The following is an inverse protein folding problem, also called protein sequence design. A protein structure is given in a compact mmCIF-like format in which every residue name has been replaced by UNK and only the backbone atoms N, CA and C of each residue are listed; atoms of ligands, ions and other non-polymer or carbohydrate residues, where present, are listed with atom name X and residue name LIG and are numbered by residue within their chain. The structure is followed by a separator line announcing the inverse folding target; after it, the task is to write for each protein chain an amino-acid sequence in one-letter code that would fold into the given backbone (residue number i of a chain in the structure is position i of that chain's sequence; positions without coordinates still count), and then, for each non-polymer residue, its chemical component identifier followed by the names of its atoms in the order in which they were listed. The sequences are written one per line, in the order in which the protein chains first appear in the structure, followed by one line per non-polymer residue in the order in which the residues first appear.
data_IF_080935225675
#
_entry.id   IF_080935225675
#
_cell.length_a   1.000
_cell.length_b   1.000
_cell.length_c   1.000
_cell.angle_alpha   90.00
_cell.angle_beta   90.00
_cell.angle_gamma   90.00
#
_symmetry.space_group_name_H-M   'P 1'
#
loop_
_entity.id
_entity.type
_entity.pdbx_description
1 polymer ?
#
# COMPACT_ATOMS: atom_id res chain seq x y z
N UNK A 1 1.13 -47.41 5.60
CA UNK A 1 0.50 -47.95 7.30
C UNK A 1 1.12 -46.35 7.70
N UNK A 2 -0.16 -45.85 8.36
CA UNK A 2 -2.30 -45.41 8.85
C UNK A 2 -2.18 -44.09 8.83
N UNK A 3 -3.56 -44.15 8.13
CA UNK A 3 -4.19 -42.34 8.35
C UNK A 3 -4.78 -42.61 9.44
N UNK A 4 -5.08 -41.59 10.26
CA UNK A 4 -6.33 -41.12 11.50
C UNK A 4 -6.83 -40.03 11.01
N UNK A 5 -7.76 -39.98 10.33
CA UNK A 5 -8.85 -38.84 10.76
C UNK A 5 -9.90 -39.27 11.41
N UNK A 6 -10.30 -38.30 12.22
CA UNK A 6 -11.20 -38.05 13.54
C UNK A 6 -11.81 -37.26 12.66
N UNK A 7 -13.15 -37.69 11.93
CA UNK A 7 -14.55 -36.96 11.96
C UNK A 7 -15.03 -37.61 13.41
N UNK A 8 -15.30 -36.00 14.29
CA UNK A 8 -17.10 -36.30 14.84
C UNK A 8 -17.85 -34.87 14.36
N UNK A 9 -18.76 -34.74 13.56
CA UNK A 9 -20.05 -35.74 14.42
C UNK A 9 -20.94 -34.73 15.19
N UNK A 10 -21.66 -33.97 14.77
CA UNK A 10 -22.33 -32.76 15.62
C UNK A 10 -23.37 -32.33 15.20
N UNK A 11 -24.35 -33.01 14.22
CA UNK A 11 -25.54 -32.49 13.69
C UNK A 11 -26.74 -32.45 14.78
N UNK A 12 -26.99 -30.82 15.34
CA UNK A 12 -28.01 -30.79 15.84
C UNK A 12 -29.28 -29.89 14.53
N UNK A 13 -29.88 -30.38 14.32
CA UNK A 13 -31.12 -30.48 13.77
C UNK A 13 -32.70 -30.02 14.38
N UNK A 14 -33.06 -28.46 14.29
CA UNK A 14 -34.80 -28.32 14.25
C UNK A 14 -34.62 -27.28 15.92
N UNK A 15 -35.10 -26.29 15.43
CA UNK A 15 -36.10 -25.65 16.04
C UNK A 15 -35.88 -24.07 15.74
N UNK A 16 -36.64 -23.06 15.41
CA UNK A 16 -37.63 -22.53 15.31
C UNK A 16 -38.15 -21.21 14.65
N UNK A 17 -39.00 -21.21 13.39
CA UNK A 17 -39.33 -20.13 12.55
C UNK A 17 -40.41 -19.26 13.47
N UNK A 18 -39.93 -17.94 13.85
CA UNK A 18 -41.26 -17.15 13.74
C UNK A 18 -40.51 -15.79 13.48
N UNK A 19 -41.22 -14.50 12.66
CA UNK A 19 -41.45 -13.39 12.06
C UNK A 19 -41.63 -12.69 13.16
N UNK A 20 -40.79 -10.78 13.24
CA UNK A 20 -41.25 -10.07 13.76
C UNK A 20 -40.75 -8.47 13.24
N UNK A 21 -41.68 -7.40 13.50
CA UNK A 21 -41.71 -6.35 12.39
C UNK A 21 -40.17 -5.30 13.14
N UNK A 22 -40.20 -4.41 12.26
CA UNK A 22 -39.59 -3.05 12.28
C UNK A 22 -40.19 -2.48 13.07
N UNK A 23 -39.69 -1.19 14.29
CA UNK A 23 -40.28 -0.56 15.00
C UNK A 23 -39.20 0.54 14.64
N UNK A 24 -39.67 2.10 14.51
CA UNK A 24 -39.10 3.18 14.27
C UNK A 24 -39.46 4.04 15.35
N UNK A 25 -39.00 4.69 15.90
CA UNK A 25 -38.62 5.68 16.91
C UNK A 25 -39.58 7.08 16.25
N UNK A 26 -40.46 7.23 16.68
CA UNK A 26 -41.04 8.97 16.41
C UNK A 26 -40.00 10.14 17.22
N UNK A 27 -39.58 11.12 16.84
CA UNK A 27 -39.09 12.22 16.94
C UNK A 27 -39.58 13.09 17.46
N UNK A 28 -39.08 14.02 18.09
CA UNK A 28 -38.88 15.53 18.87
C UNK A 28 -38.24 16.19 18.96
N UNK A 29 -37.40 16.90 18.31
CA UNK A 29 -37.96 18.35 17.69
C UNK A 29 -37.00 19.64 18.65
N UNK A 30 -36.10 20.44 18.26
CA UNK A 30 -35.88 21.51 18.92
C UNK A 30 -33.89 21.48 18.20
N UNK A 31 -34.16 22.02 16.68
CA UNK A 31 -34.60 23.33 16.19
C UNK A 31 -33.87 24.38 16.77
N UNK A 32 -32.31 24.81 15.43
CA UNK A 32 -31.99 26.36 15.49
C UNK A 32 -30.54 25.78 15.34
N UNK A 33 -29.83 26.23 14.21
CA UNK A 33 -30.56 27.08 13.12
C UNK A 33 -29.73 26.43 11.71
N UNK A 34 -31.02 26.80 10.66
CA UNK A 34 -30.31 27.06 9.49
C UNK A 34 -28.98 27.68 8.48
N UNK A 35 -29.37 26.03 7.35
CA UNK A 35 -29.73 26.23 6.49
C UNK A 35 -28.81 27.60 5.26
N UNK A 36 -28.18 27.14 4.19
CA UNK A 36 -27.96 27.91 3.73
C UNK A 36 -27.37 26.66 2.34
N UNK A 37 -27.70 26.13 2.08
CA UNK A 37 -28.06 24.93 0.44
C UNK A 37 -27.70 26.56 -0.77
N UNK A 38 -25.94 26.87 -0.53
CA UNK A 38 -25.97 27.69 -1.70
C UNK A 38 -25.30 27.17 -2.49
N UNK A 39 -26.06 26.47 -3.32
CA UNK A 39 -25.90 26.23 -4.78
C UNK A 39 -24.93 27.61 -5.42
N UNK A 40 -23.67 27.72 -5.19
CA UNK A 40 -22.25 28.15 -6.41
C UNK A 40 -21.96 26.72 -6.94
N UNK A 41 -22.28 26.22 -8.25
CA UNK A 41 -22.01 27.24 -9.25
C UNK A 41 -20.34 27.77 -8.93
N UNK A 42 -19.38 27.07 -8.49
CA UNK A 42 -17.99 27.42 -8.59
C UNK A 42 -17.42 26.32 -9.68
N UNK A 43 -17.47 26.88 -10.83
CA UNK A 43 -17.17 26.36 -12.15
C UNK A 43 -16.60 25.28 -12.52
N UNK A 44 -16.95 24.51 -13.18
CA UNK A 44 -16.22 23.26 -13.88
C UNK A 44 -15.18 24.15 -14.72
N UNK A 45 -14.33 24.85 -14.16
CA UNK A 45 -13.02 24.67 -15.40
C UNK A 45 -12.56 23.52 -15.36
N UNK A 46 -12.88 23.08 -16.50
CA UNK A 46 -11.86 22.64 -18.07
C UNK A 46 -11.43 24.80 -18.32
N UNK A 47 -10.26 24.12 -17.25
CA UNK A 47 -9.41 25.15 -17.97
C UNK A 47 -8.17 24.61 -18.66
N UNK A 48 -8.31 24.75 -20.02
CA UNK A 48 -7.65 23.88 -21.03
C UNK A 48 -6.44 24.10 -21.10
N UNK A 49 -6.19 23.07 -19.75
CA UNK A 49 -4.86 22.70 -19.28
C UNK A 49 -3.90 22.26 -20.72
N UNK A 50 -3.17 23.07 -21.03
CA UNK A 50 -1.55 22.75 -21.80
C UNK A 50 -1.23 21.41 -21.19
N UNK A 51 -0.75 20.65 -22.37
CA UNK A 51 -0.31 19.24 -21.68
C UNK A 51 0.51 19.11 -20.88
N UNK A 52 0.35 18.73 -19.78
CA UNK A 52 1.48 18.21 -18.74
C UNK A 52 2.34 17.78 -18.78
N UNK A 53 3.65 18.04 -18.62
CA UNK A 53 4.61 17.04 -19.18
C UNK A 53 4.38 15.94 -18.34
N UNK A 54 5.09 15.00 -19.18
CA UNK A 54 5.10 13.13 -18.42
C UNK A 54 5.35 13.45 -17.71
N UNK A 55 6.50 13.41 -17.09
CA UNK A 55 7.17 13.72 -15.84
C UNK A 55 6.37 13.77 -14.60
N UNK A 56 5.89 15.16 -14.53
CA UNK A 56 4.87 15.68 -13.83
C UNK A 56 3.39 14.76 -13.59
N UNK A 57 2.52 14.12 -14.53
CA UNK A 57 1.82 13.49 -14.65
C UNK A 57 2.32 12.30 -14.22
N UNK A 58 3.79 11.59 -14.09
CA UNK A 58 4.07 10.53 -12.90
C UNK A 58 4.14 10.80 -12.08
N UNK A 59 4.77 11.91 -11.40
CA UNK A 59 5.08 12.64 -9.92
C UNK A 59 4.09 12.35 -9.35
N UNK A 60 2.74 13.42 -9.99
CA UNK A 60 1.41 13.31 -9.81
C UNK A 60 0.18 12.11 -9.60
N UNK A 61 1.04 10.91 -10.32
CA UNK A 61 0.15 9.10 -10.16
C UNK A 61 1.45 8.31 -8.66
N UNK A 62 2.50 9.36 -8.44
CA UNK A 62 3.04 8.55 -7.48
C UNK A 62 2.77 9.02 -6.18
N UNK A 63 2.52 10.39 -6.14
CA UNK A 63 1.64 11.44 -4.94
C UNK A 63 0.14 10.17 -4.36
N UNK A 64 -0.69 10.32 -5.65
CA UNK A 64 -1.62 9.32 -5.70
C UNK A 64 -1.50 7.91 -4.89
N UNK A 65 -0.88 7.21 -5.46
CA UNK A 65 -0.18 6.16 -4.78
C UNK A 65 -0.23 5.87 -3.38
N UNK A 66 0.69 7.14 -3.01
CA UNK A 66 1.27 6.90 -2.05
C UNK A 66 0.21 7.47 -0.87
N UNK A 67 -1.31 8.10 -1.21
CA UNK A 67 -2.42 8.35 -0.33
C UNK A 67 -3.12 6.80 -0.31
N UNK A 68 -2.89 6.17 -1.53
CA UNK A 68 -3.69 4.96 -1.34
C UNK A 68 -2.73 4.02 -0.03
N UNK A 69 -1.58 4.10 -0.42
CA UNK A 69 -0.98 3.33 1.04
C UNK A 69 -1.81 3.80 2.27
N UNK A 70 -1.18 5.26 2.42
CA UNK A 70 -1.80 5.96 3.86
C UNK A 70 -2.66 5.33 4.29
N UNK A 71 -3.91 4.70 3.07
CA UNK A 71 -5.27 4.51 3.67
C UNK A 71 -5.46 3.12 4.08
N UNK A 72 -4.12 3.01 4.04
CA UNK A 72 -4.10 1.39 4.25
C UNK A 72 -4.40 -0.01 3.32
N UNK A 73 -4.62 0.39 2.09
CA UNK A 73 -5.35 -0.02 1.00
C UNK A 73 -3.82 -0.72 0.17
N UNK A 74 -2.92 -1.95 0.55
CA UNK A 74 -2.22 -2.36 0.57
C UNK A 74 -1.68 -2.95 -1.25
N UNK A 75 -2.59 -3.64 -1.14
CA UNK A 75 -2.56 -4.29 -2.55
C UNK A 75 -3.07 -3.51 -3.72
N UNK A 76 -3.61 -2.30 -3.94
CA UNK A 76 -4.09 -1.55 -4.59
C UNK A 76 -2.98 -0.77 -4.98
N UNK A 77 -2.03 -0.03 -3.58
CA UNK A 77 -1.22 1.15 -3.36
C UNK A 77 0.33 -0.12 -4.13
N UNK A 78 -0.07 -1.21 -4.22
CA UNK A 78 1.21 -2.14 -4.85
C UNK A 78 0.78 -2.20 -6.55
N UNK A 79 -0.19 -2.01 -6.51
CA UNK A 79 -0.58 -2.11 -8.20
C UNK A 79 -0.53 -0.73 -8.76
N UNK A 80 -0.49 0.38 -8.23
CA UNK A 80 -0.24 1.59 -8.42
C UNK A 80 0.94 2.12 -8.57
N UNK A 81 2.02 1.53 -7.74
CA UNK A 81 3.46 1.84 -7.94
C UNK A 81 4.26 1.52 -8.47
N UNK A 82 3.55 -0.22 -8.86
CA UNK A 82 4.59 -1.48 -9.65
C UNK A 82 4.88 -0.43 -11.12
N UNK A 83 4.14 0.40 -11.76
CA UNK A 83 4.16 0.67 -13.20
C UNK A 83 5.03 2.06 -12.75
N UNK A 84 5.27 2.77 -11.69
CA UNK A 84 5.79 3.76 -11.53
C UNK A 84 7.23 3.42 -10.89
N UNK A 85 7.57 2.48 -10.38
CA UNK A 85 8.81 1.95 -9.44
C UNK A 85 10.03 1.71 -10.94
N UNK A 86 9.62 1.47 -12.15
CA UNK A 86 10.46 1.39 -13.28
C UNK A 86 10.36 2.79 -14.42
N UNK A 87 9.17 3.79 -14.20
CA UNK A 87 9.13 4.79 -15.34
C UNK A 87 10.23 5.65 -15.87
N UNK A 88 10.86 5.76 -16.49
CA UNK A 88 11.98 6.32 -17.19
C UNK A 88 11.64 7.84 -17.29
N UNK A 89 10.02 8.73 -16.76
CA UNK A 89 9.87 9.91 -16.76
C UNK A 89 10.24 9.75 -15.60
N UNK A 90 9.95 9.29 -14.47
CA UNK A 90 10.19 9.49 -12.69
C UNK A 90 11.96 9.87 -12.54
N UNK A 91 12.11 10.41 -12.14
CA UNK A 91 13.88 10.57 -11.39
C UNK A 91 13.87 9.20 -10.68
N UNK A 92 15.17 8.96 -10.70
CA UNK A 92 15.94 7.67 -9.64
C UNK A 92 15.08 7.76 -8.10
N UNK A 93 15.37 8.88 -7.64
CA UNK A 93 14.80 9.32 -6.52
C UNK A 93 12.95 8.74 -5.97
N UNK A 94 12.54 9.20 -7.32
CA UNK A 94 10.99 8.70 -7.13
C UNK A 94 10.66 7.63 -7.33
N UNK A 95 11.58 6.62 -8.37
CA UNK A 95 11.32 5.31 -8.18
C UNK A 95 11.81 4.63 -7.28
N UNK A 96 12.84 4.80 -6.50
CA UNK A 96 12.94 4.23 -5.30
C UNK A 96 12.08 4.42 -4.17
N UNK A 97 11.46 6.09 -4.32
CA UNK A 97 10.45 5.60 -3.07
C UNK A 97 9.09 4.91 -3.49
N UNK A 98 8.93 4.93 -4.94
CA UNK A 98 8.20 3.92 -5.17
C UNK A 98 7.99 2.63 -4.86
N UNK A 99 9.28 1.57 -5.13
CA UNK A 99 10.09 0.69 -4.17
C UNK A 99 9.81 0.10 -2.89
N UNK A 100 10.00 1.52 -2.04
CA UNK A 100 9.92 1.60 -0.44
C UNK A 100 8.78 1.31 -0.53
N UNK A 101 7.80 2.18 -1.09
CA UNK A 101 6.69 1.81 -0.24
C UNK A 101 5.59 0.37 -0.65
N UNK A 102 6.13 -0.16 -1.60
CA UNK A 102 5.82 -1.90 -2.26
C UNK A 102 6.42 -2.23 -1.24
N UNK A 103 7.83 -2.23 -0.79
CA UNK A 103 7.53 -3.16 0.05
C UNK A 103 7.43 -2.82 1.53
N UNK A 104 7.28 -1.80 1.74
CA UNK A 104 6.40 -1.53 2.98
C UNK A 104 4.90 -1.69 3.19
N UNK A 105 3.99 -2.37 1.88
CA UNK A 105 3.27 -2.46 1.71
C UNK A 105 3.01 -4.24 1.93
N UNK A 106 4.14 -4.66 1.27
CA UNK A 106 4.02 -6.57 1.58
C UNK A 106 4.81 -6.75 2.49
N UNK A 107 5.43 -5.43 3.85
CA UNK A 107 5.46 -6.11 4.86
C UNK A 107 4.31 -5.75 5.78
N UNK A 108 3.62 -4.74 5.52
CA UNK A 108 2.40 -4.59 6.30
C UNK A 108 1.18 -5.78 6.37
N UNK A 109 1.17 -6.65 4.99
CA UNK A 109 0.87 -7.77 4.81
C UNK A 109 1.55 -9.41 5.03
N UNK A 110 2.02 -9.10 6.06
CA UNK A 110 2.85 -10.61 6.19
C UNK A 110 3.76 -11.27 5.44
N UNK A 111 3.97 -10.57 3.56
CA UNK A 111 4.33 -11.01 2.62
C UNK A 111 5.91 -10.35 2.72
N UNK A 112 6.99 -11.03 3.91
CA UNK A 112 8.39 -10.63 3.87
C UNK A 112 9.24 -11.41 2.89
N UNK A 113 9.15 -12.24 1.79
CA UNK A 113 10.01 -12.46 0.60
C UNK A 113 9.94 -10.95 0.17
N UNK A 114 8.67 -10.64 -0.80
CA UNK A 114 7.93 -9.89 -1.34
C UNK A 114 8.59 -8.34 -0.69
N UNK A 115 8.70 -8.12 0.13
CA UNK A 115 9.20 -7.14 1.02
C UNK A 115 10.55 -6.74 0.87
N UNK A 116 11.39 -7.61 1.42
CA UNK A 116 12.96 -7.84 1.04
C UNK A 116 12.79 -7.46 -0.28
N UNK A 117 12.62 -8.04 -1.65
CA UNK A 117 12.73 -8.25 -2.79
C UNK A 117 12.57 -7.11 -3.40
N UNK A 118 11.81 -5.79 -2.66
CA UNK A 118 11.64 -4.72 -2.75
C UNK A 118 12.74 -3.58 -2.69
N UNK A 119 13.30 -3.88 -1.43
CA UNK A 119 13.98 -3.14 -0.81
C UNK A 119 15.62 -3.41 -1.33
N UNK A 120 15.52 -4.75 -1.76
CA UNK A 120 16.60 -5.28 -2.08
C UNK A 120 16.91 -4.31 -3.50
N UNK A 121 15.57 -4.35 -4.60
CA UNK A 121 15.82 -3.50 -5.85
C UNK A 121 15.86 -2.22 -5.44
N UNK A 122 15.40 -1.51 -4.93
CA UNK A 122 15.58 0.10 -4.51
C UNK A 122 17.45 0.10 -3.95
N UNK A 123 17.68 -0.95 -3.18
CA UNK A 123 19.02 -0.47 -2.93
C UNK A 123 20.13 -0.65 -4.00
N UNK A 124 19.89 -1.61 -5.11
CA UNK A 124 20.41 -1.81 -6.49
C UNK A 124 20.33 -0.28 -7.67
N UNK A 125 19.19 0.03 -7.02
CA UNK A 125 19.12 1.09 -8.28
C UNK A 125 19.54 2.63 -7.26
N UNK A 126 19.60 2.97 -6.09
CA UNK A 126 20.72 3.79 -4.93
C UNK A 126 20.99 3.06 -4.06
N UNK A 127 22.27 2.61 -4.19
CA UNK A 127 23.16 2.18 -2.77
C UNK A 127 23.49 2.30 -1.71
N UNK A 128 22.93 4.32 -1.93
CA UNK A 128 23.20 4.81 -0.37
C UNK A 128 21.41 4.87 -0.09
N UNK A 129 20.83 4.86 -0.56
CA UNK A 129 18.65 4.75 -0.28
C UNK A 129 19.07 4.27 1.43
N UNK A 130 18.19 4.62 2.15
CA UNK A 130 18.61 4.87 3.81
C UNK A 130 16.81 5.00 4.20
N UNK A 131 16.48 4.49 5.01
CA UNK A 131 15.21 4.29 5.66
C UNK A 131 15.77 5.38 6.62
N UNK A 132 14.49 6.22 6.91
CA UNK A 132 14.20 7.28 7.95
C UNK A 132 14.25 6.28 9.41
N UNK A 133 14.64 7.45 10.73
CA UNK A 133 14.93 6.91 11.72
C UNK A 133 13.53 6.19 12.65
N UNK A 134 12.53 7.02 11.98
CA UNK A 134 11.21 6.42 12.46
C UNK A 134 11.17 4.95 11.71
N UNK A 135 11.00 4.79 10.53
CA UNK A 135 11.01 3.84 9.77
C UNK A 135 11.97 2.57 9.92
N UNK A 136 13.08 3.07 10.53
CA UNK A 136 14.32 1.85 11.04
C UNK A 136 14.05 0.92 12.58
N UNK A 137 12.69 1.90 12.84
CA UNK A 137 12.22 1.84 14.54
C UNK A 137 11.16 0.76 14.39
N UNK A 138 10.56 0.83 13.28
CA UNK A 138 9.36 -0.59 13.26
C UNK A 138 10.08 -1.63 13.21
N UNK A 139 9.48 -2.88 14.06
CA UNK A 139 10.18 -4.07 14.36
C UNK A 139 9.73 -4.82 12.55
N UNK A 140 9.14 -4.75 11.82
CA UNK A 140 9.19 -5.39 10.79
C UNK A 140 9.89 -4.63 9.49
N UNK A 141 9.63 -3.68 9.52
CA UNK A 141 10.27 -2.60 7.91
C UNK A 141 11.92 -2.61 8.43
N UNK A 142 12.85 -2.43 9.55
CA UNK A 142 13.95 -1.97 9.85
C UNK A 142 14.51 -3.70 9.47
N UNK A 143 14.15 -4.61 10.37
CA UNK A 143 14.44 -6.19 9.89
C UNK A 143 14.91 -6.16 8.68
N UNK A 144 13.48 -6.10 7.76
CA UNK A 144 13.23 -6.39 6.38
C UNK A 144 14.25 -5.82 5.77
N UNK A 145 14.65 -4.46 5.84
CA UNK A 145 15.88 -3.62 5.08
C UNK A 145 16.79 -4.18 5.30
N UNK A 146 17.28 -4.15 6.91
CA UNK A 146 19.06 -4.73 7.05
C UNK A 146 18.86 -6.05 6.04
N UNK A 147 18.17 -6.93 6.46
CA UNK A 147 18.29 -8.12 5.15
C UNK A 147 19.00 -7.89 4.20
N UNK A 148 17.92 -7.07 3.65
CA UNK A 148 17.93 -6.89 1.98
C UNK A 148 19.36 -6.14 2.30
N UNK A 149 19.93 -5.17 2.69
CA UNK A 149 21.16 -4.30 2.75
C UNK A 149 22.35 -5.57 2.62
N UNK A 150 22.05 -6.85 3.44
CA UNK A 150 22.98 -7.66 3.87
C UNK A 150 23.44 -8.58 2.26
N UNK A 151 22.08 -9.07 1.90
CA UNK A 151 21.84 -9.97 0.89
C UNK A 151 22.37 -9.44 -0.40
N UNK A 152 22.57 -8.03 -0.64
CA UNK A 152 22.99 -6.99 -1.69
C UNK A 152 24.44 -6.99 -1.91
N UNK A 153 25.12 -6.74 -0.89
CA UNK A 153 26.24 -6.03 0.11
C UNK A 153 26.85 -7.88 -0.24
N UNK A 154 26.17 -9.45 0.05
CA UNK A 154 27.22 -10.29 -0.07
C UNK A 154 26.99 -10.42 -1.50
N UNK A 155 26.06 -9.68 -2.35
CA UNK A 155 25.90 -10.31 -3.74
C UNK A 155 26.97 -9.58 -4.70
N UNK A 156 27.43 -8.24 -4.43
CA UNK A 156 28.65 -7.39 -4.72
C UNK A 156 29.65 -7.66 -4.67
N UNK A 157 29.79 -8.51 -3.17
CA UNK A 157 31.32 -9.12 -2.80
C UNK A 157 31.53 -10.45 -3.91
N UNK A 158 30.61 -11.55 -4.39
CA UNK A 158 30.76 -12.07 -5.06
C UNK A 158 30.97 -11.86 -6.45
N UNK A 159 30.28 -11.09 -6.69
CA UNK A 159 30.29 -10.38 -8.69
C UNK A 159 31.58 -9.78 -8.53
N UNK A 160 32.01 -9.45 -7.37
CA UNK A 160 33.45 -8.51 -7.55
C UNK A 160 34.75 -9.82 -7.03
N UNK A 161 34.29 -10.61 -6.31
CA UNK A 161 35.59 -11.76 -6.62
C UNK A 161 35.34 -12.49 -7.86
N UNK A 162 34.68 -12.45 -8.95
CA UNK A 162 34.40 -12.91 -9.97
C UNK A 162 34.89 -12.49 -11.16
N UNK A 163 35.45 -11.24 -11.06
CA UNK A 163 36.13 -10.84 -12.27
C UNK A 163 37.60 -11.24 -12.17
N UNK A 164 37.71 -10.88 -13.68
CA UNK A 164 39.43 -11.75 -13.75
C UNK A 164 40.10 -10.95 -13.64
#
# INVERSE_FOLDING_TARGET
MATKLKLIGGACLLGVLLSGCQTTPPGTAGAAGQASSEAAAGTESKEAAKPKDPATLKEEALAQALDIYADGRYDEAIAALTPLSTAPELVPASQVKAFKFIAFSHCAQGRLRQCRQNFETALQQDPNFQLSDVEKGHPVWGKEFNAARAAVAARNKRTGKKAP
#
